data_IF_769293596037
#
_entry.id   IF_769293596037
#
_cell.length_a   1.000
_cell.length_b   1.000
_cell.length_c   1.000
_cell.angle_alpha   90.00
_cell.angle_beta   90.00
_cell.angle_gamma   90.00
#
_symmetry.space_group_name_H-M   'P 1'
#
loop_
_entity.id
_entity.type
_entity.pdbx_description
1 polymer ?
#
# COMPACT_ATOMS: atom_id res chain seq x y z
N UNK A 1 35.73 13.87 -12.20
CA UNK A 1 34.59 13.49 -11.72
C UNK A 1 34.97 12.36 -10.51
N UNK A 2 35.28 12.82 -9.14
CA UNK A 2 36.41 11.73 -8.64
C UNK A 2 35.49 10.69 -8.62
N UNK A 3 35.63 9.47 -8.30
CA UNK A 3 35.46 8.07 -8.17
C UNK A 3 35.14 8.63 -6.89
N UNK A 4 34.91 9.64 -5.35
CA UNK A 4 34.66 9.14 -4.43
C UNK A 4 33.12 10.21 -4.47
N UNK A 5 33.05 11.01 -5.43
CA UNK A 5 32.06 11.48 -5.61
C UNK A 5 30.87 10.82 -6.15
N UNK A 6 30.67 9.83 -7.09
CA UNK A 6 30.31 8.83 -7.48
C UNK A 6 29.32 7.67 -6.83
N UNK A 7 30.46 7.60 -5.74
CA UNK A 7 30.18 6.41 -4.36
C UNK A 7 29.00 7.13 -3.53
N UNK A 8 29.58 8.64 -3.04
CA UNK A 8 28.57 9.38 -2.29
C UNK A 8 27.07 8.86 -2.90
N UNK A 9 27.12 9.59 -4.56
CA UNK A 9 25.93 9.73 -4.50
C UNK A 9 25.06 8.39 -4.91
N UNK A 10 25.68 7.49 -5.42
CA UNK A 10 25.05 5.90 -5.14
C UNK A 10 24.62 5.74 -3.72
N UNK A 11 25.58 5.86 -2.59
CA UNK A 11 25.21 5.77 -1.45
C UNK A 11 23.81 6.38 -0.92
N UNK A 12 24.09 7.87 -1.28
CA UNK A 12 22.58 8.51 -0.83
C UNK A 12 21.35 7.86 -1.66
N UNK A 13 21.30 7.81 -2.95
CA UNK A 13 20.15 7.25 -3.52
C UNK A 13 19.80 5.82 -3.14
N UNK A 14 20.78 5.10 -2.64
CA UNK A 14 20.58 3.66 -2.41
C UNK A 14 19.84 4.09 -0.57
N UNK A 15 20.32 4.54 0.08
CA UNK A 15 19.75 5.03 1.67
C UNK A 15 18.58 5.92 1.87
N UNK A 16 18.37 6.63 0.49
CA UNK A 16 16.55 7.11 0.69
C UNK A 16 15.88 5.96 0.33
N UNK A 17 16.15 5.65 -0.83
CA UNK A 17 15.30 4.96 -1.47
C UNK A 17 14.60 3.25 -0.15
N UNK A 18 15.86 3.13 0.12
CA UNK A 18 15.67 2.24 0.96
C UNK A 18 14.90 3.15 1.90
N UNK A 19 15.31 3.67 2.81
CA UNK A 19 14.34 4.21 3.36
C UNK A 19 12.58 4.32 3.44
N UNK A 20 12.72 4.89 2.40
CA UNK A 20 11.30 5.31 1.72
C UNK A 20 10.60 4.30 1.96
N UNK A 21 10.96 2.71 1.08
CA UNK A 21 10.34 1.93 1.36
C UNK A 21 10.00 1.28 2.42
N UNK A 22 11.29 1.09 3.23
CA UNK A 22 11.07 0.46 4.59
C UNK A 22 9.66 1.10 5.39
N UNK A 23 9.54 2.77 5.49
CA UNK A 23 8.70 3.47 6.28
C UNK A 23 7.25 3.44 5.21
N UNK A 24 7.55 3.14 4.43
CA UNK A 24 5.78 2.96 3.77
C UNK A 24 5.24 1.71 4.08
N UNK A 25 6.27 0.25 3.86
CA UNK A 25 5.82 -0.88 4.37
C UNK A 25 5.87 -0.88 6.03
N UNK A 26 6.13 -0.35 6.43
CA UNK A 26 5.85 -0.56 8.05
C UNK A 26 4.94 0.19 8.34
N UNK A 27 4.50 1.33 7.51
CA UNK A 27 3.74 1.95 8.17
C UNK A 27 4.57 3.05 8.91
N UNK A 28 5.60 3.61 8.81
CA UNK A 28 5.96 4.26 9.95
C UNK A 28 5.58 6.04 9.61
N UNK A 29 6.06 5.78 8.35
CA UNK A 29 5.50 7.55 7.78
C UNK A 29 6.96 8.32 7.82
N UNK A 30 7.72 7.89 8.61
CA UNK A 30 8.76 9.37 8.13
C UNK A 30 9.75 9.38 6.95
N UNK A 31 10.25 10.18 6.40
CA UNK A 31 10.07 10.61 5.34
C UNK A 31 11.88 11.18 5.49
N UNK A 32 12.67 11.02 4.38
CA UNK A 32 14.14 11.44 4.47
C UNK A 32 14.24 12.42 3.10
N UNK A 33 13.32 11.98 2.37
CA UNK A 33 13.29 12.85 0.63
C UNK A 33 11.96 12.66 -0.31
N UNK A 34 11.86 13.65 -1.01
CA UNK A 34 10.55 13.80 -1.63
C UNK A 34 10.12 12.90 -2.78
N UNK A 35 9.71 11.52 -2.66
CA UNK A 35 9.56 10.88 -3.83
C UNK A 35 8.72 10.88 -5.12
N UNK A 36 7.58 12.15 -4.35
CA UNK A 36 6.97 13.01 -5.22
C UNK A 36 7.48 13.36 -6.45
N UNK A 37 8.83 14.06 -6.22
CA UNK A 37 9.66 14.20 -7.61
C UNK A 37 10.56 13.47 -8.57
N UNK A 38 10.28 12.22 -8.05
CA UNK A 38 10.99 10.90 -8.87
C UNK A 38 10.51 10.95 -9.39
N UNK A 39 10.55 9.82 -10.61
CA UNK A 39 9.72 9.15 -11.99
C UNK A 39 8.33 9.04 -11.59
N UNK A 40 7.23 9.06 -12.40
CA UNK A 40 5.83 8.97 -12.61
C UNK A 40 5.58 6.78 -12.28
N UNK A 41 6.53 6.28 -12.31
CA UNK A 41 6.55 4.79 -12.15
C UNK A 41 6.56 4.44 -10.94
N UNK A 42 7.73 5.81 -10.11
CA UNK A 42 7.89 5.29 -8.73
C UNK A 42 7.23 5.93 -7.95
N UNK A 43 6.42 6.81 -7.94
CA UNK A 43 5.30 7.04 -7.94
C UNK A 43 4.20 6.06 -7.57
N UNK A 44 3.75 5.81 -8.90
CA UNK A 44 2.66 4.33 -8.59
C UNK A 44 3.06 3.29 -8.06
N UNK A 45 4.23 2.72 -8.15
CA UNK A 45 5.04 1.62 -6.82
C UNK A 45 4.96 2.56 -5.83
N UNK A 46 5.45 3.39 -5.01
CA UNK A 46 5.07 4.07 -3.95
C UNK A 46 3.77 3.75 -3.19
N UNK A 47 2.49 4.65 -4.34
CA UNK A 47 1.10 4.51 -3.84
C UNK A 47 0.53 3.05 -4.17
N UNK A 48 1.28 1.83 -4.75
CA UNK A 48 0.74 0.88 -4.72
C UNK A 48 1.13 -0.15 -3.20
N UNK A 49 2.69 0.40 -2.30
CA UNK A 49 2.88 0.09 -1.52
C UNK A 49 2.53 0.37 -0.23
N UNK A 50 1.41 1.40 -0.04
CA UNK A 50 0.69 2.27 0.54
C UNK A 50 -0.60 0.73 1.09
N UNK A 51 -0.93 0.29 0.06
CA UNK A 51 -1.65 -0.93 0.83
C UNK A 51 -1.13 -2.06 1.19
N UNK A 52 0.05 -2.29 1.11
CA UNK A 52 0.75 -3.60 1.46
C UNK A 52 1.37 -3.25 3.12
N UNK A 53 0.23 -3.66 3.82
CA UNK A 53 0.77 -3.42 5.75
C UNK A 53 2.01 -4.82 5.92
N UNK A 54 2.49 -4.56 6.80
CA UNK A 54 3.46 -5.67 7.48
C UNK A 54 2.87 -6.58 7.81
N UNK A 55 3.91 -7.64 8.31
CA UNK A 55 3.87 -9.27 8.67
C UNK A 55 2.20 -9.30 9.43
N UNK A 56 2.10 -10.40 9.47
CA UNK A 56 0.96 -10.90 9.90
C UNK A 56 0.38 -10.80 11.63
N UNK A 57 1.22 -10.33 12.54
CA UNK A 57 1.67 -10.34 13.72
C UNK A 57 2.43 -8.94 13.47
N UNK A 58 2.62 -7.72 12.89
CA UNK A 58 3.06 -6.73 12.98
C UNK A 58 1.86 -5.66 13.47
N UNK A 59 2.19 -4.28 14.24
CA UNK A 59 1.33 -3.74 14.70
C UNK A 59 0.74 -2.96 13.47
N UNK A 60 1.24 -2.46 12.06
CA UNK A 60 1.71 -1.79 11.49
C UNK A 60 0.43 -2.15 10.67
N UNK A 61 -0.26 -0.93 10.05
CA UNK A 61 -1.94 -0.92 9.10
C UNK A 61 -1.86 -1.61 8.24
N UNK A 62 -3.18 -0.80 7.33
CA UNK A 62 -2.95 -1.42 6.32
C UNK A 62 -3.44 -3.09 5.80
N UNK A 63 -3.74 -3.55 4.70
CA UNK A 63 -3.72 -4.93 4.43
C UNK A 63 -2.76 -5.66 4.50
N UNK A 64 -2.29 -6.60 5.01
CA UNK A 64 -1.11 -7.47 5.65
C UNK A 64 -1.09 -8.59 4.37
N UNK A 65 0.31 -8.48 4.21
CA UNK A 65 0.71 -8.92 3.03
C UNK A 65 0.84 -10.75 3.02
N UNK A 66 0.55 -11.23 4.04
CA UNK A 66 -0.07 -12.47 3.92
C UNK A 66 -1.31 -12.64 3.55
N UNK A 67 -1.87 -11.89 3.65
CA UNK A 67 -3.65 -11.70 3.32
C UNK A 67 -3.60 -11.80 2.01
N UNK A 68 -2.61 -10.82 1.25
CA UNK A 68 -2.14 -10.14 -0.31
C UNK A 68 -1.83 -11.73 -1.01
N UNK A 69 -1.08 -12.02 -0.01
CA UNK A 69 -0.38 -13.57 -0.55
C UNK A 69 -0.89 -14.69 -1.01
N UNK A 70 -2.51 -14.92 -0.37
CA UNK A 70 -3.16 -16.04 -0.32
C UNK A 70 -4.29 -15.65 -0.76
N UNK A 71 -4.72 -13.94 -1.00
CA UNK A 71 -5.12 -13.48 -2.25
C UNK A 71 -5.22 -14.42 -3.72
N UNK A 72 -3.53 -13.93 -3.65
CA UNK A 72 -2.69 -14.10 -4.92
C UNK A 72 -3.07 -15.07 -5.67
N UNK A 73 -2.53 -16.68 -4.42
CA UNK A 73 -2.38 -17.70 -4.49
C UNK A 73 -3.80 -18.35 -4.73
N UNK A 74 -5.07 -18.12 -3.89
CA UNK A 74 -6.23 -18.14 -4.66
C UNK A 74 -6.85 -18.29 -6.09
N UNK A 75 -6.31 -16.91 -6.52
CA UNK A 75 -6.57 -16.20 -7.75
C UNK A 75 -6.04 -17.52 -8.99
N UNK A 76 -4.52 -17.45 -8.53
CA UNK A 76 -3.85 -18.54 -9.34
C UNK A 76 -4.39 -20.35 -9.54
N UNK A 77 -4.66 -20.64 -8.48
CA UNK A 77 -5.63 -21.83 -8.08
C UNK A 77 -6.85 -21.59 -8.86
N UNK A 78 -7.54 -20.82 -8.69
CA UNK A 78 -8.80 -20.82 -9.66
C UNK A 78 -8.90 -21.07 -11.23
N UNK A 79 -7.78 -19.90 -11.80
CA UNK A 79 -7.47 -20.39 -13.31
C UNK A 79 -7.07 -21.75 -13.28
N UNK A 80 -6.33 -22.57 -12.01
CA UNK A 80 -5.98 -23.88 -12.69
C UNK A 80 -7.56 -24.94 -12.47
N UNK A 81 -8.21 -24.71 -11.94
CA UNK A 81 -9.76 -25.08 -11.30
C UNK A 81 -10.19 -25.11 -12.96
N UNK A 82 -10.57 -23.72 -13.61
CA UNK A 82 -10.97 -23.63 -14.76
C UNK A 82 -10.42 -24.55 -15.66
N UNK A 83 -9.21 -24.60 -15.87
CA UNK A 83 -8.40 -25.85 -17.05
C UNK A 83 -8.37 -27.51 -16.83
N UNK A 84 -9.10 -27.80 -14.96
CA UNK A 84 -9.01 -28.72 -14.94
C UNK A 84 -9.99 -28.80 -14.20
N UNK A 85 -11.12 -28.68 -14.19
CA UNK A 85 -12.81 -28.75 -13.42
C UNK A 85 -12.90 -29.93 -12.31
N UNK A 86 -12.38 -30.96 -12.51
CA UNK A 86 -12.82 -31.97 -11.51
C UNK A 86 -10.81 -32.35 -10.71
N UNK A 87 -10.73 -31.25 -10.60
CA UNK A 87 -8.97 -31.37 -9.76
C UNK A 87 -9.50 -30.78 -8.36
N UNK A 88 -9.03 -31.62 -7.01
CA UNK A 88 -9.00 -31.53 -6.01
C UNK A 88 -7.96 -30.70 -5.58
N UNK A 89 -7.44 -29.35 -6.12
CA UNK A 89 -6.53 -28.74 -4.91
C UNK A 89 -6.75 -27.52 -4.01
N UNK A 90 -6.07 -28.25 -2.81
CA UNK A 90 -5.97 -27.55 -1.80
C UNK A 90 -5.51 -26.17 -1.60
N UNK A 91 -5.78 -25.20 -1.27
CA UNK A 91 -5.04 -24.03 -1.02
C UNK A 91 -4.03 -23.92 -0.39
N UNK A 92 -2.45 -23.93 -0.28
CA UNK A 92 -1.82 -24.38 1.26
C UNK A 92 -1.01 -23.12 1.31
N UNK A 93 -0.52 -23.08 2.49
CA UNK A 93 0.37 -21.86 2.88
C UNK A 93 1.53 -22.42 3.75
N UNK A 94 2.51 -22.66 3.87
CA UNK A 94 3.80 -23.04 4.85
C UNK A 94 3.38 -25.05 4.67
N UNK A 95 3.06 -25.26 3.89
CA UNK A 95 3.16 -26.74 3.84
C UNK A 95 1.36 -27.06 4.54
N UNK A 96 0.68 -26.02 5.07
CA UNK A 96 -0.40 -26.80 5.38
C UNK A 96 -1.73 -25.96 4.79
N UNK A 97 -3.00 -26.78 4.80
CA UNK A 97 -3.59 -26.74 3.93
C UNK A 97 -4.99 -25.20 4.20
N UNK A 98 -4.91 -23.96 4.10
CA UNK A 98 -5.74 -23.59 4.04
C UNK A 98 -7.45 -23.37 4.35
N UNK A 99 -8.30 -23.58 5.08
CA UNK A 99 -9.16 -23.81 4.70
C UNK A 99 -10.36 -22.72 3.92
N UNK A 100 -11.14 -23.25 3.12
CA UNK A 100 -11.84 -22.59 2.30
C UNK A 100 -12.59 -21.38 3.11
N UNK A 101 -13.10 -21.04 4.48
CA UNK A 101 -13.28 -20.29 5.69
C UNK A 101 -12.60 -19.35 5.17
N UNK A 102 -11.61 -19.60 5.96
CA UNK A 102 -10.05 -18.46 6.04
C UNK A 102 -10.31 -17.56 4.65
N UNK A 103 -10.53 -18.44 3.65
CA UNK A 103 -10.00 -17.66 2.22
C UNK A 103 -11.35 -16.80 2.27
N UNK A 104 -12.35 -17.01 2.16
CA UNK A 104 -13.67 -16.40 2.16
C UNK A 104 -13.98 -15.16 3.18
N UNK A 105 -13.62 -15.10 4.29
CA UNK A 105 -13.08 -14.13 5.11
C UNK A 105 -12.08 -13.32 4.70
N UNK A 106 -11.38 -13.60 4.11
CA UNK A 106 -10.54 -12.67 3.22
C UNK A 106 -10.63 -11.97 2.25
N UNK A 107 -11.09 -12.53 1.29
CA UNK A 107 -11.79 -12.04 0.35
C UNK A 107 -12.86 -11.24 0.85
N UNK A 108 -13.71 -11.15 1.48
CA UNK A 108 -14.62 -10.52 2.31
C UNK A 108 -14.29 -9.32 2.84
N UNK A 109 -13.03 -9.63 3.55
CA UNK A 109 -12.24 -8.13 3.83
C UNK A 109 -11.79 -7.12 3.02
N UNK A 110 -10.56 -7.95 2.20
CA UNK A 110 -10.45 -7.47 1.16
C UNK A 110 -11.65 -6.76 0.09
N UNK A 111 -13.02 -7.13 0.06
CA UNK A 111 -13.33 -6.31 -0.69
C UNK A 111 -14.06 -5.21 0.45
N UNK A 112 -14.52 -4.78 1.29
CA UNK A 112 -14.71 -3.65 2.38
C UNK A 112 -13.34 -3.18 2.44
N UNK A 113 -12.44 -3.49 2.88
CA UNK A 113 -11.18 -2.44 2.52
C UNK A 113 -11.36 -1.53 1.38
N UNK A 114 -11.32 -2.31 -0.10
CA UNK A 114 -11.15 -1.13 -1.03
C UNK A 114 -12.70 -0.55 -1.31
N UNK A 115 -14.19 -0.62 -0.98
CA UNK A 115 -14.83 -0.07 -0.88
C UNK A 115 -14.58 1.39 -0.06
N UNK A 116 -14.24 0.82 1.47
CA UNK A 116 -13.61 2.05 2.06
C UNK A 116 -12.49 2.94 1.80
N UNK A 117 -12.05 2.12 0.83
CA UNK A 117 -10.82 2.97 -0.02
C UNK A 117 -11.39 4.23 -0.96
N UNK A 118 -12.30 3.55 -1.83
CA UNK A 118 -13.17 4.17 -2.72
C UNK A 118 -14.18 5.61 -2.14
N UNK A 119 -15.03 5.29 -1.34
CA UNK A 119 -15.36 5.65 -0.42
C UNK A 119 -14.62 7.16 0.29
N UNK A 120 -13.79 6.83 0.81
CA UNK A 120 -12.95 7.81 1.09
C UNK A 120 -12.28 8.72 0.10
N UNK A 121 -12.06 8.12 -1.30
CA UNK A 121 -11.49 8.96 -2.07
C UNK A 121 -12.47 9.78 -2.50
N UNK A 122 -13.53 9.29 -2.67
CA UNK A 122 -15.38 9.87 -3.29
C UNK A 122 -15.33 11.16 -2.23
N UNK A 123 -14.90 10.87 -0.61
CA UNK A 123 -15.59 12.12 0.45
C UNK A 123 -14.39 12.71 0.02
N UNK A 124 -13.00 12.94 0.09
CA UNK A 124 -11.87 13.50 -0.48
C UNK A 124 -11.94 14.53 -1.71
N UNK A 125 -12.23 13.60 -2.73
CA UNK A 125 -12.65 15.01 -3.97
C UNK A 125 -14.30 15.48 -3.61
N UNK A 126 -14.98 15.11 -2.91
CA UNK A 126 -15.90 16.15 -2.69
C UNK A 126 -15.75 17.25 -1.63
N UNK A 127 -14.48 17.26 -1.01
CA UNK A 127 -13.88 18.23 -0.35
C UNK A 127 -13.10 18.89 -1.02
N UNK A 128 -12.73 19.11 -2.41
CA UNK A 128 -12.07 19.68 -3.54
C UNK A 128 -10.81 19.44 -3.88
N UNK A 129 -10.22 18.13 -3.34
CA UNK A 129 -8.98 17.55 -3.41
C UNK A 129 -8.85 17.16 -5.38
N UNK A 130 -7.99 17.41 -5.59
CA UNK A 130 -7.92 16.99 -6.80
C UNK A 130 -7.11 15.02 -6.86
N UNK A 131 -7.69 14.71 -7.66
CA UNK A 131 -7.69 13.36 -8.01
C UNK A 131 -6.83 12.53 -7.50
N UNK A 132 -5.59 12.88 -8.01
CA UNK A 132 -4.53 12.44 -7.28
C UNK A 132 -4.07 12.32 -6.02
N UNK A 133 -4.23 13.66 -5.17
CA UNK A 133 -4.34 13.61 -3.74
C UNK A 133 -5.80 13.00 -3.18
N UNK A 134 -7.20 13.26 -3.61
CA UNK A 134 -7.80 12.39 -3.27
C UNK A 134 -7.51 11.02 -3.27
N UNK A 135 -6.78 9.75 -3.98
CA UNK A 135 -6.91 8.87 -4.17
C UNK A 135 -5.26 8.74 -2.61
N UNK A 136 -4.63 9.56 -3.11
CA UNK A 136 -3.37 9.04 -1.79
C UNK A 136 -3.64 9.51 -0.45
N UNK A 137 -4.30 10.67 -0.10
CA UNK A 137 -4.85 10.74 0.81
C UNK A 137 -5.72 9.78 1.80
N UNK A 138 -6.89 9.06 1.06
CA UNK A 138 -7.63 7.84 1.00
C UNK A 138 -6.52 6.99 1.33
N UNK A 139 -5.52 6.29 0.55
CA UNK A 139 -4.57 5.00 0.64
C UNK A 139 -4.07 5.46 2.08
N UNK A 140 -3.56 6.77 2.29
CA UNK A 140 -2.48 6.97 3.25
C UNK A 140 -3.15 6.38 4.44
N UNK A 141 -4.19 7.19 4.81
CA UNK A 141 -5.28 7.12 5.99
C UNK A 141 -6.18 5.46 5.70
N UNK A 142 -6.35 5.26 4.95
CA UNK A 142 -6.39 3.53 5.50
C UNK A 142 -5.38 2.67 5.65
N UNK A 143 -4.04 3.01 4.90
CA UNK A 143 -2.97 2.14 5.55
C UNK A 143 -2.29 2.63 6.64
N UNK A 144 -2.88 4.08 7.43
CA UNK A 144 -2.12 4.30 8.08
C UNK A 144 -0.69 4.66 8.18
N UNK A 145 -0.43 4.94 6.54
CA UNK A 145 0.93 5.53 6.78
C UNK A 145 1.47 7.29 6.94
N UNK A 146 1.21 7.99 7.00
CA UNK A 146 0.98 9.02 7.27
C UNK A 146 1.35 10.22 5.78
N UNK A 147 2.53 10.67 5.22
CA UNK A 147 2.74 11.12 3.56
C UNK A 147 1.71 10.04 2.67
N UNK A 148 1.55 11.03 1.93
CA UNK A 148 0.67 10.54 0.47
C UNK A 148 1.38 11.04 -0.99
N UNK A 149 0.55 10.92 -1.59
CA UNK A 149 0.87 11.63 -3.21
C UNK A 149 0.26 13.18 -3.43
N UNK A 150 0.46 13.45 -4.23
CA UNK A 150 -0.08 14.59 -4.76
C UNK A 150 0.26 15.85 -3.93
N UNK A 151 -0.75 16.79 -4.10
CA UNK A 151 -0.93 17.96 -3.38
C UNK A 151 -0.52 17.90 -1.36
N UNK A 152 -0.45 16.46 -1.27
CA UNK A 152 -0.55 16.02 0.34
C UNK A 152 1.00 15.03 0.26
N UNK A 153 1.87 15.35 -0.30
CA UNK A 153 3.17 14.90 -0.58
C UNK A 153 4.04 15.11 0.80
N UNK A 154 5.25 13.66 0.94
CA UNK A 154 6.02 13.79 2.14
C UNK A 154 6.41 15.04 2.60
N UNK A 155 6.43 16.32 1.56
CA UNK A 155 7.44 17.18 1.96
C UNK A 155 6.37 18.69 2.62
N UNK A 156 4.92 18.10 2.03
CA UNK A 156 3.69 18.74 2.56
C UNK A 156 3.12 18.38 3.92
N UNK A 157 2.20 19.92 4.06
CA UNK A 157 1.40 19.47 5.43
C UNK A 157 -0.25 19.00 5.23
N UNK A 158 -1.08 18.15 5.83
CA UNK A 158 -2.07 17.93 5.87
C UNK A 158 -2.79 19.15 6.38
N UNK A 159 -2.29 20.58 6.83
CA UNK A 159 -3.18 21.42 7.65
C UNK A 159 -4.02 21.73 6.80
N UNK A 160 -3.90 22.35 5.50
CA UNK A 160 -5.06 22.61 4.18
C UNK A 160 -6.62 21.69 4.75
N UNK A 161 -6.27 20.72 4.74
CA UNK A 161 -7.31 19.75 5.06
C UNK A 161 -8.35 20.24 5.96
N UNK A 162 -9.76 20.55 6.13
CA UNK A 162 -11.15 20.57 6.53
C UNK A 162 -11.05 19.85 7.67
N UNK A 163 -10.93 20.83 9.06
CA UNK A 163 -10.70 19.87 9.97
C UNK A 163 -11.19 18.90 10.84
N UNK A 164 -12.32 18.14 9.84
CA UNK A 164 -13.26 17.04 10.08
C UNK A 164 -12.69 15.90 9.12
N UNK A 165 -11.64 16.28 8.43
CA UNK A 165 -10.60 15.30 7.38
C UNK A 165 -9.29 15.03 8.41
N UNK A 166 -8.91 15.88 9.15
CA UNK A 166 -8.15 15.95 10.05
C UNK A 166 -7.94 15.22 11.40
N UNK A 167 -9.28 14.37 11.03
CA UNK A 167 -9.93 13.28 12.55
C UNK A 167 -9.69 12.28 11.84
N UNK A 168 -9.58 12.22 10.63
CA UNK A 168 -9.96 10.69 9.77
C UNK A 168 -8.10 10.40 9.93
N UNK A 169 -6.83 11.34 9.03
CA UNK A 169 -6.16 11.29 8.51
C UNK A 169 -5.03 10.88 10.17
#
# INVERSE_FOLDING_TARGET
>A
MSYESQFERIEGVFRHSLFQVVSIITTTGFVTADYTAWSPLLLLLFFGMMFLGGSAGSTSGGFKIMRHLLIIKNGVLQFKKILHPHAIIPLRYNKSSVSTEITHNILGFFIVYMLSFMIGTIVFALLGLDFESALGVSASSLGNVGPSIGSFGPMNTFFELPLFCLLYT
#
